data_IF_543296112743
#
_entry.id   IF_543296112743
#
_cell.length_a   1.000
_cell.length_b   1.000
_cell.length_c   1.000
_cell.angle_alpha   90.00
_cell.angle_beta   90.00
_cell.angle_gamma   90.00
#
_symmetry.space_group_name_H-M   'P 1'
#
loop_
_entity.id
_entity.type
_entity.pdbx_description
1 polymer ?
#
# COMPACT_ATOMS: atom_id res chain seq x y z
N UNK A 1 16.45 -12.84 -22.40
CA UNK A 1 15.82 -12.15 -21.92
C UNK A 1 16.35 -11.57 -20.13
N UNK A 2 16.30 -10.35 -20.18
CA UNK A 2 17.22 -9.76 -19.48
C UNK A 2 15.92 -9.15 -18.75
N UNK A 3 16.05 -9.03 -17.17
CA UNK A 3 15.38 -8.29 -16.11
C UNK A 3 15.46 -6.87 -15.82
N UNK A 4 15.80 -6.40 -17.19
CA UNK A 4 16.32 -4.66 -16.65
C UNK A 4 15.33 -3.29 -17.54
N UNK A 5 14.02 -4.19 -17.79
CA UNK A 5 13.15 -3.13 -17.86
C UNK A 5 11.88 -2.66 -17.53
N UNK A 6 11.72 -3.46 -16.27
CA UNK A 6 10.98 -3.03 -15.26
C UNK A 6 11.30 -1.21 -15.00
N UNK A 7 10.02 -0.61 -14.86
CA UNK A 7 9.89 0.60 -14.17
C UNK A 7 10.44 0.64 -12.77
N UNK A 8 10.86 1.12 -12.97
CA UNK A 8 11.14 1.01 -10.53
C UNK A 8 9.76 0.86 -9.99
N UNK A 9 10.46 -0.26 -9.85
CA UNK A 9 9.27 -0.69 -8.57
C UNK A 9 9.51 -0.18 -7.26
N UNK A 10 7.66 0.90 -7.58
CA UNK A 10 7.74 1.56 -6.19
C UNK A 10 7.65 0.88 -4.80
N UNK A 11 8.17 1.13 -3.88
CA UNK A 11 8.12 0.62 -2.94
C UNK A 11 6.92 0.83 -2.40
N UNK A 12 5.84 0.07 -2.06
CA UNK A 12 4.42 0.13 -1.57
C UNK A 12 3.91 1.60 -0.48
N UNK A 13 5.19 1.23 0.74
CA UNK A 13 5.73 2.23 1.46
C UNK A 13 5.94 4.24 0.86
N UNK A 14 6.45 4.07 -0.34
CA UNK A 14 6.55 5.47 -1.02
C UNK A 14 5.10 5.52 -1.38
N UNK A 15 4.39 4.89 -2.00
CA UNK A 15 3.17 5.50 -2.45
C UNK A 15 2.26 5.75 -1.79
N UNK A 16 2.24 5.29 -0.51
CA UNK A 16 1.36 5.84 -0.27
C UNK A 16 1.47 7.14 0.70
N UNK A 17 2.81 7.01 1.40
CA UNK A 17 3.16 8.42 1.23
C UNK A 17 3.58 9.85 0.83
N UNK A 18 3.52 9.27 -1.00
CA UNK A 18 3.25 10.23 -1.57
C UNK A 18 1.98 10.46 -1.95
N UNK A 19 0.74 9.68 -1.19
CA UNK A 19 -1.17 10.38 -1.50
C UNK A 19 -0.98 11.21 -0.84
N UNK A 20 -2.08 11.82 -1.75
CA UNK A 20 -2.49 13.17 -1.19
C UNK A 20 -3.51 13.35 0.10
N UNK A 21 -4.09 11.82 0.33
CA UNK A 21 -4.52 11.49 1.46
C UNK A 21 -4.08 11.38 2.64
N UNK A 22 -4.09 12.59 3.39
CA UNK A 22 -2.85 12.48 5.11
C UNK A 22 -3.25 11.29 5.98
N UNK A 23 -4.47 10.26 5.74
CA UNK A 23 -4.61 8.91 6.41
C UNK A 23 -4.53 8.17 5.91
N UNK A 24 -3.75 8.07 4.12
CA UNK A 24 -2.90 6.91 3.56
C UNK A 24 -1.35 7.13 3.86
N UNK A 25 -0.77 8.60 4.39
CA UNK A 25 0.49 8.75 4.50
C UNK A 25 1.09 8.07 5.89
N UNK A 26 -0.21 8.31 6.89
CA UNK A 26 0.18 7.69 8.47
C UNK A 26 -0.16 5.95 8.55
N UNK A 27 -0.45 5.39 7.24
CA UNK A 27 -0.28 4.09 7.00
C UNK A 27 1.31 3.19 7.07
N UNK A 28 0.96 2.17 8.09
CA UNK A 28 2.40 1.45 8.27
C UNK A 28 2.56 0.11 7.12
N UNK A 29 3.21 -0.21 6.41
CA UNK A 29 3.92 -0.54 5.20
C UNK A 29 4.82 -2.00 5.70
N UNK A 30 4.91 -3.03 6.00
CA UNK A 30 5.69 -3.99 5.99
C UNK A 30 6.17 -5.10 4.76
N UNK A 31 7.44 -4.83 4.46
CA UNK A 31 7.54 -6.00 3.03
C UNK A 31 8.35 -7.39 3.37
N UNK A 32 7.74 -8.12 2.46
CA UNK A 32 8.37 -9.34 2.58
C UNK A 32 8.36 -9.48 0.79
N UNK A 33 9.61 -10.61 0.85
CA UNK A 33 9.41 -11.05 -0.49
C UNK A 33 8.43 -12.03 -1.06
N UNK A 34 7.12 -12.29 -0.09
CA UNK A 34 6.00 -13.11 -0.74
C UNK A 34 4.48 -12.22 -0.04
N UNK A 35 4.85 -11.13 0.89
CA UNK A 35 3.39 -10.43 1.41
C UNK A 35 4.29 -9.19 1.69
N UNK A 36 2.77 -8.20 0.79
CA UNK A 36 2.56 -6.96 1.47
C UNK A 36 1.92 -6.66 2.30
N UNK A 37 2.13 -6.25 3.71
CA UNK A 37 0.74 -6.18 5.03
C UNK A 37 0.98 -4.22 5.31
N UNK A 38 -0.58 -3.66 4.84
CA UNK A 38 -0.72 -2.56 5.18
C UNK A 38 -1.27 -2.47 6.69
N UNK A 39 -1.23 -1.85 7.60
CA UNK A 39 -1.44 -1.74 8.96
C UNK A 39 -1.70 -0.13 9.76
N UNK A 40 -2.85 0.22 10.16
CA UNK A 40 -3.27 1.65 10.51
C UNK A 40 -4.33 1.50 10.68
N UNK A 41 -5.26 3.21 10.82
CA UNK A 41 -6.36 3.28 10.67
C UNK A 41 -6.98 4.35 9.82
N UNK A 42 -8.19 4.44 9.50
CA UNK A 42 -9.00 5.63 8.48
C UNK A 42 -9.97 5.99 9.22
N UNK A 43 -10.70 6.79 8.32
CA UNK A 43 -12.09 7.21 9.05
C UNK A 43 -13.45 6.40 8.06
N UNK A 44 -13.14 5.81 7.09
CA UNK A 44 -13.46 5.45 5.77
C UNK A 44 -13.52 4.18 5.04
N UNK A 45 -14.10 3.27 4.74
CA UNK A 45 -14.16 1.94 4.33
C UNK A 45 -13.81 2.64 2.47
N UNK A 46 -13.93 4.02 2.41
CA UNK A 46 -13.12 4.18 0.72
C UNK A 46 -11.80 4.74 0.93
N UNK A 47 -11.19 5.10 2.40
CA UNK A 47 -9.77 5.90 2.53
C UNK A 47 -9.43 4.27 2.18
N UNK A 48 -9.40 3.09 3.20
CA UNK A 48 -8.82 1.78 2.68
C UNK A 48 -8.89 0.93 1.74
N UNK A 49 -10.04 1.22 0.92
CA UNK A 49 -9.78 1.05 -0.44
C UNK A 49 -8.92 1.71 -1.07
N UNK A 50 -9.08 2.71 -1.01
CA UNK A 50 -7.90 3.78 -1.75
C UNK A 50 -6.42 3.47 -1.05
N UNK A 51 -6.09 3.12 -0.27
CA UNK A 51 -4.84 2.74 0.16
C UNK A 51 -4.43 1.33 -0.39
N UNK A 52 -5.46 0.42 -0.42
CA UNK A 52 -5.39 -1.15 -1.56
C UNK A 52 -5.47 -0.89 -3.04
N UNK A 53 -6.06 -0.03 -3.75
CA UNK A 53 -5.94 0.14 -4.34
C UNK A 53 -4.53 1.02 -5.22
N UNK A 54 -3.91 2.10 -4.65
CA UNK A 54 -3.12 2.64 -4.86
C UNK A 54 -1.85 1.70 -4.62
N UNK A 55 -1.38 1.10 -4.08
CA UNK A 55 0.04 -0.38 -3.97
C UNK A 55 -0.18 -0.87 -4.81
N UNK A 56 -1.50 -1.80 -5.51
CA UNK A 56 -1.66 -2.58 -5.93
C UNK A 56 -0.77 -2.86 -7.25
N UNK A 57 -0.49 -1.70 -8.20
CA UNK A 57 0.66 -1.64 -9.46
C UNK A 57 2.10 -2.05 -9.15
N UNK A 58 2.84 -2.37 -7.48
CA UNK A 58 3.85 -1.82 -7.25
C UNK A 58 3.65 -3.66 -6.04
N UNK A 59 2.87 -4.19 -6.19
CA UNK A 59 2.93 -5.72 -5.42
C UNK A 59 3.90 -6.71 -6.70
N UNK A 60 3.93 -6.71 -7.22
CA UNK A 60 4.84 -7.50 -8.22
C UNK A 60 4.14 -8.66 -7.91
N UNK A 61 4.81 -9.63 -7.72
CA UNK A 61 4.18 -11.19 -7.37
C UNK A 61 4.16 -11.54 -5.51
N UNK A 62 4.03 -10.59 -5.20
CA UNK A 62 3.36 -10.38 -3.25
C UNK A 62 2.27 -10.38 -3.45
N UNK A 63 1.40 -10.95 -2.22
CA UNK A 63 0.30 -11.10 -1.96
C UNK A 63 0.16 -9.53 -0.82
N UNK A 64 -1.30 -8.66 -0.82
CA UNK A 64 -1.52 -8.03 -0.44
C UNK A 64 -2.55 -8.13 0.61
N UNK A 65 -2.12 -7.76 1.69
CA UNK A 65 -2.55 -8.10 3.04
C UNK A 65 -3.35 -6.86 3.87
N UNK A 66 -4.91 -6.51 3.88
CA UNK A 66 -5.08 -4.89 3.82
C UNK A 66 -5.58 -5.50 5.68
N UNK A 67 -5.03 -5.24 6.58
CA UNK A 67 -5.24 -5.24 7.86
C UNK A 67 -5.53 -3.46 8.44
N UNK A 68 -5.69 -3.08 7.30
CA UNK A 68 -6.18 -1.34 8.03
C UNK A 68 -7.55 -1.12 8.90
N UNK A 69 -7.67 -0.75 10.06
CA UNK A 69 -9.03 -0.76 10.76
C UNK A 69 -9.80 0.24 10.04
N UNK A 70 -10.64 0.42 9.89
CA UNK A 70 -11.82 1.58 9.80
C UNK A 70 -12.91 1.72 11.15
N UNK A 71 -12.14 3.18 11.39
CA UNK A 71 -12.07 3.72 12.98
C UNK A 71 -13.35 4.77 12.68
N UNK A 72 -14.53 4.91 13.19
CA UNK A 72 -15.23 6.22 13.36
C UNK A 72 -14.73 7.22 13.74
N UNK A 73 -13.75 8.77 13.21
CA UNK A 73 -13.65 9.42 14.58
C UNK A 73 -14.42 9.77 15.65
#
# INVERSE_FOLDING_TARGET
MSASDYPPSFEPADVLFASPHTYLRRLVVTTSEVEVVITGRVPSYYLKQMAQEAIRGCLGPRRLRNEVQVCSA
#
